data_IF_985669939448
#
_entry.id   IF_985669939448
#
_cell.length_a   1.000
_cell.length_b   1.000
_cell.length_c   1.000
_cell.angle_alpha   90.00
_cell.angle_beta   90.00
_cell.angle_gamma   90.00
#
_symmetry.space_group_name_H-M   'P 1'
#
loop_
_entity.id
_entity.type
_entity.pdbx_description
1 polymer ?
#
# COMPACT_ATOMS: atom_id res chain seq x y z
N UNK A 1 19.80 -19.35 -8.84
CA UNK A 1 19.45 -18.82 -9.44
C UNK A 1 19.08 -18.32 -10.99
N UNK A 2 17.77 -18.65 -11.28
CA UNK A 2 17.51 -19.40 -12.22
C UNK A 2 15.73 -18.07 -12.22
N UNK A 3 15.87 -17.03 -13.03
CA UNK A 3 14.46 -16.07 -13.26
C UNK A 3 13.41 -17.77 -13.57
N UNK A 4 12.40 -17.53 -12.88
CA UNK A 4 11.67 -18.69 -13.50
C UNK A 4 10.35 -18.13 -14.89
N UNK A 5 10.31 -17.10 -14.63
CA UNK A 5 9.29 -16.43 -15.60
C UNK A 5 9.65 -14.96 -15.84
N UNK A 6 9.49 -14.68 -17.19
CA UNK A 6 9.50 -13.04 -17.78
C UNK A 6 8.10 -13.05 -18.60
N UNK A 7 7.82 -11.48 -17.73
CA UNK A 7 6.18 -11.53 -18.06
C UNK A 7 4.91 -10.90 -17.03
N UNK A 8 3.88 -10.25 -17.35
CA UNK A 8 3.32 -9.62 -16.21
C UNK A 8 1.89 -11.21 -15.68
N UNK A 9 1.79 -11.92 -14.89
CA UNK A 9 0.60 -12.83 -14.35
C UNK A 9 -0.39 -12.04 -13.39
N UNK A 10 -1.26 -11.83 -14.08
CA UNK A 10 -2.50 -11.45 -13.77
C UNK A 10 -3.15 -12.26 -13.30
N UNK A 11 -3.59 -12.80 -12.10
CA UNK A 11 -4.37 -14.09 -11.83
C UNK A 11 -5.28 -13.44 -10.43
N UNK A 12 -6.41 -13.24 -10.26
CA UNK A 12 -7.58 -12.68 -9.15
C UNK A 12 -7.41 -13.21 -8.24
N UNK A 13 -6.68 -14.53 -8.28
CA UNK A 13 -6.71 -15.27 -6.51
C UNK A 13 -5.43 -15.30 -5.97
N UNK A 14 -4.51 -14.72 -6.67
CA UNK A 14 -3.32 -14.69 -6.41
C UNK A 14 -3.37 -13.09 -5.01
N UNK A 15 -2.87 -13.25 -4.04
CA UNK A 15 -3.43 -12.46 -2.90
C UNK A 15 -1.93 -12.34 -2.13
N UNK A 16 -1.63 -11.46 -1.36
CA UNK A 16 -1.03 -11.04 -0.46
C UNK A 16 -1.70 -10.72 0.91
N UNK A 17 -1.63 -11.40 2.16
CA UNK A 17 -2.10 -11.11 2.99
C UNK A 17 -1.73 -11.30 4.52
N UNK A 18 -1.56 -10.05 5.26
CA UNK A 18 -1.24 -9.96 6.27
C UNK A 18 -1.98 -10.60 7.57
N UNK A 19 -1.93 -11.10 8.77
CA UNK A 19 -2.28 -11.41 9.68
C UNK A 19 -2.58 -10.55 10.52
N UNK A 20 -3.59 -9.64 10.38
CA UNK A 20 -4.08 -9.16 11.56
C UNK A 20 -4.40 -8.79 12.97
N UNK A 21 -3.38 -10.18 13.68
CA UNK A 21 -4.27 -10.70 14.71
C UNK A 21 -3.26 -9.42 15.66
N UNK A 22 -3.66 -9.15 16.44
CA UNK A 22 -3.32 -7.92 17.67
C UNK A 22 -2.04 -8.42 17.90
N UNK A 23 -0.68 -7.82 18.06
CA UNK A 23 0.32 -8.43 18.48
C UNK A 23 0.20 -8.84 20.44
N UNK A 24 0.47 -10.08 20.96
CA UNK A 24 0.45 -9.82 22.12
C UNK A 24 2.42 -9.37 22.47
N UNK A 25 2.17 -8.96 23.88
CA UNK A 25 3.70 -8.36 24.19
C UNK A 25 4.69 -9.99 24.12
N UNK A 26 4.16 -11.14 24.09
CA UNK A 26 4.58 -12.49 24.03
C UNK A 26 4.97 -13.23 22.40
N UNK A 27 4.05 -12.78 21.63
CA UNK A 27 3.75 -13.19 20.39
C UNK A 27 3.59 -12.66 18.90
N UNK A 28 4.69 -12.77 18.16
CA UNK A 28 5.22 -12.36 16.98
C UNK A 28 4.28 -12.21 15.65
N UNK A 29 2.87 -12.24 16.12
CA UNK A 29 2.17 -13.15 14.90
C UNK A 29 1.78 -12.11 14.08
N UNK A 30 1.99 -10.58 15.19
CA UNK A 30 1.60 -9.67 13.82
C UNK A 30 3.12 -9.33 12.46
N UNK A 31 4.04 -10.03 12.67
CA UNK A 31 5.20 -9.76 11.86
C UNK A 31 5.37 -10.81 11.12
N UNK A 32 4.07 -11.70 10.52
CA UNK A 32 4.08 -12.76 9.46
C UNK A 32 3.02 -12.24 8.30
N UNK A 33 3.37 -12.28 7.36
CA UNK A 33 2.23 -12.51 6.10
C UNK A 33 2.67 -13.73 5.28
N UNK A 34 1.37 -13.83 4.81
CA UNK A 34 1.52 -15.17 3.46
C UNK A 34 1.54 -14.29 1.99
N UNK A 35 2.01 -15.01 1.15
CA UNK A 35 2.00 -14.43 -0.47
C UNK A 35 1.28 -15.93 -0.99
N UNK A 36 0.48 -15.86 -1.59
CA UNK A 36 -0.47 -16.75 -2.18
C UNK A 36 0.16 -16.59 -3.68
N UNK A 37 0.81 -17.53 -4.37
CA UNK A 37 1.15 -17.58 -5.79
C UNK A 37 0.07 -18.46 -6.75
N UNK A 38 0.04 -17.88 -8.04
CA UNK A 38 -1.56 -18.80 -8.53
C UNK A 38 -0.56 -18.57 -10.12
N UNK A 39 -0.81 -19.78 -10.70
CA UNK A 39 -0.26 -19.78 -11.96
C UNK A 39 -1.18 -19.39 -12.98
N UNK A 40 -0.68 -18.94 -13.79
CA UNK A 40 -1.28 -18.21 -14.99
C UNK A 40 -1.67 -19.01 -16.31
N UNK A 41 -2.99 -19.04 -16.88
CA UNK A 41 -3.48 -19.68 -18.14
C UNK A 41 -1.79 -19.20 -19.25
N UNK A 42 -1.79 -19.98 -19.49
CA UNK A 42 -0.71 -19.90 -21.15
C UNK A 42 0.70 -19.37 -21.01
N UNK A 43 0.93 -19.48 -19.32
CA UNK A 43 2.39 -18.88 -19.39
C UNK A 43 3.15 -20.27 -18.26
N UNK A 44 4.20 -20.17 -18.80
CA UNK A 44 5.24 -21.43 -18.49
C UNK A 44 5.88 -21.07 -17.35
N UNK A 45 6.40 -21.85 -16.62
CA UNK A 45 7.31 -21.16 -15.15
C UNK A 45 6.23 -20.55 -14.56
N UNK A 46 5.22 -20.15 -13.95
CA UNK A 46 4.33 -19.73 -12.74
C UNK A 46 3.73 -20.85 -12.25
N UNK A 47 3.93 -21.24 -10.68
CA UNK A 47 3.28 -21.69 -9.91
C UNK A 47 2.58 -20.92 -8.86
N UNK A 48 1.68 -22.22 -8.46
CA UNK A 48 0.70 -22.65 -7.31
C UNK A 48 1.48 -22.80 -6.04
N UNK A 49 1.10 -22.08 -5.49
CA UNK A 49 1.97 -22.01 -3.77
C UNK A 49 1.55 -21.02 -2.49
N UNK A 50 1.57 -21.69 -1.27
CA UNK A 50 1.50 -20.49 -0.76
C UNK A 50 2.82 -20.39 0.24
N UNK A 51 3.76 -19.03 -0.21
CA UNK A 51 4.70 -18.86 1.20
C UNK A 51 4.31 -18.08 2.07
N UNK A 52 4.54 -18.73 3.48
CA UNK A 52 4.62 -17.68 5.08
C UNK A 52 6.17 -16.84 4.84
N UNK A 53 5.86 -15.42 5.21
CA UNK A 53 6.99 -14.72 5.38
C UNK A 53 7.12 -14.44 6.80
N UNK A 54 7.97 -14.52 7.51
CA UNK A 54 8.37 -13.73 8.89
C UNK A 54 9.04 -12.16 8.70
N UNK A 55 9.16 -11.38 8.89
CA UNK A 55 9.62 -10.13 9.02
C UNK A 55 10.78 -10.09 9.86
N UNK A 56 11.94 -10.23 9.50
CA UNK A 56 13.14 -9.70 10.54
C UNK A 56 14.06 -8.23 10.47
N UNK A 57 13.23 -7.31 9.83
CA UNK A 57 13.06 -5.78 10.10
C UNK A 57 13.40 -5.18 8.94
N UNK A 58 12.92 -4.01 8.86
CA UNK A 58 13.15 -2.72 7.58
C UNK A 58 13.86 -1.61 8.04
N UNK A 59 13.74 -0.68 7.02
CA UNK A 59 14.82 -0.04 6.95
C UNK A 59 14.66 1.05 5.76
N UNK A 60 14.77 2.70 5.88
CA UNK A 60 14.42 3.65 4.61
C UNK A 60 15.80 3.87 3.80
N UNK A 61 15.66 4.11 3.00
CA UNK A 61 16.75 5.23 1.66
C UNK A 61 16.40 5.61 0.74
N UNK A 62 16.56 7.15 1.36
CA UNK A 62 15.46 8.19 1.03
C UNK A 62 13.74 8.26 0.79
N UNK A 63 13.37 7.98 -0.85
CA UNK A 63 11.67 7.63 -0.87
C UNK A 63 11.91 6.03 -0.47
N UNK A 64 12.37 5.19 -0.64
CA UNK A 64 12.31 3.46 -0.29
C UNK A 64 12.53 3.01 0.78
N UNK A 65 11.49 2.36 1.03
CA UNK A 65 11.36 1.38 2.22
C UNK A 65 11.57 0.13 1.65
N UNK A 66 13.12 -0.65 2.65
CA UNK A 66 13.32 -1.63 2.48
C UNK A 66 12.52 -2.69 3.42
N UNK A 67 12.37 -4.08 3.60
CA UNK A 67 12.27 -5.19 4.32
C UNK A 67 12.60 -6.47 4.25
N UNK A 68 13.07 -6.91 5.26
CA UNK A 68 13.94 -8.28 4.89
C UNK A 68 13.04 -9.34 5.49
N UNK A 69 12.69 -10.22 4.93
CA UNK A 69 11.97 -11.23 5.44
C UNK A 69 12.64 -12.58 5.37
N UNK A 70 12.14 -14.04 5.99
CA UNK A 70 12.14 -15.13 6.40
C UNK A 70 11.45 -16.01 5.77
N UNK A 71 11.26 -16.59 4.88
CA UNK A 71 10.22 -17.43 4.63
C UNK A 71 10.69 -18.59 5.50
N UNK A 72 9.80 -19.23 6.80
CA UNK A 72 9.51 -20.22 7.70
C UNK A 72 9.74 -21.37 7.35
N UNK A 73 9.08 -21.90 6.18
CA UNK A 73 9.14 -23.34 5.70
C UNK A 73 10.57 -23.83 5.07
N UNK A 74 11.17 -22.93 4.43
CA UNK A 74 12.54 -23.09 3.70
C UNK A 74 13.83 -23.12 4.40
N UNK A 75 14.25 -24.62 4.35
CA UNK A 75 16.19 -24.76 4.94
C UNK A 75 17.07 -24.11 4.16
N UNK A 76 17.49 -24.18 2.99
CA UNK A 76 18.59 -23.14 2.17
C UNK A 76 18.38 -21.81 2.44
N UNK A 77 19.53 -21.35 2.99
CA UNK A 77 19.69 -19.96 3.47
C UNK A 77 19.55 -19.18 2.17
N UNK A 78 19.98 -19.60 0.95
CA UNK A 78 19.64 -18.96 -0.31
C UNK A 78 18.21 -18.48 -0.82
N UNK A 79 17.34 -19.56 -0.11
CA UNK A 79 15.99 -19.02 -0.15
C UNK A 79 15.26 -18.90 0.41
N UNK A 80 15.74 -18.86 1.62
CA UNK A 80 14.82 -18.76 2.81
C UNK A 80 14.98 -17.20 3.24
N UNK A 81 15.85 -16.37 2.75
CA UNK A 81 16.11 -14.98 2.93
C UNK A 81 15.76 -14.43 1.75
N UNK A 82 14.89 -13.19 1.65
CA UNK A 82 14.35 -12.22 0.99
C UNK A 82 14.29 -11.16 1.40
N UNK A 83 14.53 -10.37 0.35
CA UNK A 83 14.24 -8.53 0.66
C UNK A 83 13.24 -8.22 -0.43
N UNK A 84 12.61 -7.08 0.45
CA UNK A 84 11.72 -6.25 -0.43
C UNK A 84 12.01 -4.64 -0.29
N UNK A 85 11.15 -4.72 -1.38
CA UNK A 85 11.11 -2.70 -1.93
C UNK A 85 10.30 -2.22 -2.15
N UNK A 86 9.69 -1.38 -1.30
CA UNK A 86 8.71 -0.18 -1.92
C UNK A 86 9.17 0.71 -2.21
N UNK A 87 8.45 1.77 -3.21
CA UNK A 87 8.56 3.12 -3.30
C UNK A 87 7.57 4.17 -2.56
N UNK A 88 7.65 5.17 -1.33
CA UNK A 88 6.67 5.90 -1.24
C UNK A 88 6.11 6.56 -2.11
N UNK A 89 6.59 7.06 -3.08
CA UNK A 89 5.83 7.82 -4.45
C UNK A 89 5.55 6.64 -5.17
N UNK A 90 5.60 5.58 -5.14
CA UNK A 90 4.78 4.19 -6.03
C UNK A 90 4.21 3.21 -5.21
N UNK A 91 3.44 3.30 -4.66
CA UNK A 91 2.98 2.42 -4.39
C UNK A 91 2.34 1.08 -4.77
N UNK A 92 2.33 0.94 -6.02
CA UNK A 92 1.36 0.57 -7.09
C UNK A 92 2.07 -1.06 -7.44
N UNK A 93 3.27 -0.67 -6.68
CA UNK A 93 4.64 -2.17 -7.31
C UNK A 93 5.42 -2.36 -6.28
N UNK A 94 5.55 -3.82 -5.71
CA UNK A 94 6.69 -4.04 -4.77
C UNK A 94 7.97 -4.79 -5.46
N UNK A 95 9.36 -4.01 -5.55
CA UNK A 95 10.11 -4.96 -5.75
C UNK A 95 10.84 -5.73 -4.68
N UNK A 96 11.39 -7.40 -5.89
CA UNK A 96 11.09 -8.37 -4.32
C UNK A 96 12.50 -8.71 -4.78
N UNK A 97 13.53 -9.58 -4.05
CA UNK A 97 15.28 -10.28 -4.42
C UNK A 97 15.16 -11.50 -5.09
N UNK A 98 15.56 -12.23 -5.65
CA UNK A 98 15.26 -13.64 -5.83
C UNK A 98 16.50 -14.39 -4.63
N UNK A 99 17.54 -13.77 -4.17
CA UNK A 99 18.80 -14.19 -3.53
C UNK A 99 18.30 -13.58 -2.07
N UNK A 100 19.30 -13.82 -1.11
CA UNK A 100 19.44 -13.37 0.54
C UNK A 100 19.68 -11.86 0.08
N UNK A 101 20.16 -11.21 -0.76
CA UNK A 101 21.07 -10.06 -0.53
C UNK A 101 20.02 -9.02 -1.04
N UNK A 102 20.03 -7.86 -0.17
CA UNK A 102 19.01 -6.91 -0.15
C UNK A 102 19.64 -5.89 -1.60
N UNK A 103 21.08 -6.08 -1.56
CA UNK A 103 22.00 -4.94 -2.77
C UNK A 103 21.62 -4.85 -3.79
N UNK A 104 20.82 -5.60 -3.96
CA UNK A 104 20.27 -5.87 -5.71
C UNK A 104 19.06 -5.37 -6.22
N UNK A 105 18.35 -4.66 -4.92
CA UNK A 105 17.28 -3.88 -4.86
C UNK A 105 17.25 -2.35 -5.18
N UNK A 106 17.69 -1.73 -6.19
CA UNK A 106 17.84 -0.69 -6.37
C UNK A 106 16.62 0.36 -6.78
N UNK A 107 16.39 -0.13 -6.99
CA UNK A 107 14.60 0.56 -7.91
C UNK A 107 13.49 -0.79 -7.89
N UNK A 108 12.27 0.00 -8.04
CA UNK A 108 11.33 -0.96 -8.36
C UNK A 108 11.34 -1.62 -9.73
N UNK A 109 11.34 -0.63 -10.35
CA UNK A 109 11.48 -1.00 -11.51
C UNK A 109 12.44 -2.04 -12.11
N UNK A 110 13.72 -1.75 -11.45
CA UNK A 110 14.92 -2.72 -12.07
C UNK A 110 15.32 -3.94 -10.59
N UNK A 111 13.75 -4.15 -10.08
CA UNK A 111 13.98 -5.31 -9.39
C UNK A 111 13.82 -6.61 -10.14
N UNK A 112 14.25 -7.93 -9.63
CA UNK A 112 14.57 -9.20 -10.36
C UNK A 112 13.06 -9.33 -10.38
N UNK A 113 12.00 -9.49 -9.79
CA UNK A 113 10.54 -10.08 -9.54
C UNK A 113 10.07 -8.84 -8.85
N UNK A 114 8.83 -8.39 -9.96
CA UNK A 114 8.15 -7.22 -9.43
C UNK A 114 6.64 -7.57 -9.09
N UNK A 115 6.13 -6.97 -7.85
CA UNK A 115 4.76 -7.32 -7.45
C UNK A 115 3.64 -6.54 -8.04
N UNK A 116 2.51 -6.07 -8.78
CA UNK A 116 1.99 -4.86 -8.84
C UNK A 116 0.79 -5.35 -8.08
N UNK A 117 0.45 -4.57 -7.05
CA UNK A 117 -0.56 -4.68 -6.22
C UNK A 117 -1.56 -3.91 -6.94
N UNK A 118 -2.83 -4.39 -6.34
CA UNK A 118 -4.03 -4.03 -6.49
C UNK A 118 -4.74 -4.34 -5.12
N UNK A 119 -5.57 -2.91 -4.80
CA UNK A 119 -6.41 -2.93 -2.87
C UNK A 119 -7.42 -4.46 -3.73
N UNK A 120 -7.28 -5.29 -2.94
CA UNK A 120 -8.52 -6.50 -2.94
C UNK A 120 -9.36 -5.49 -2.17
N UNK A 121 -10.65 -5.19 -2.45
CA UNK A 121 -12.30 -4.56 -1.85
C UNK A 121 -12.40 -5.16 -0.47
N UNK A 122 -11.17 -3.96 0.75
CA UNK A 122 -11.83 -4.29 1.84
C UNK A 122 -12.99 -4.10 2.29
N UNK A 123 -13.35 -4.26 3.43
CA UNK A 123 -15.09 -3.98 3.78
C UNK A 123 -15.28 -2.35 3.38
N UNK A 124 -16.49 -2.51 3.14
CA UNK A 124 -17.02 -1.52 2.67
C UNK A 124 -17.66 -0.48 3.98
N UNK A 125 -16.31 0.41 4.61
CA UNK A 125 -16.47 1.43 5.26
C UNK A 125 -17.92 2.26 5.29
N UNK A 126 -19.11 2.26 5.66
CA UNK A 126 -20.25 2.83 5.98
C UNK A 126 -19.84 4.62 6.77
N UNK A 127 -20.56 4.82 6.07
CA UNK A 127 -20.40 6.48 6.38
C UNK A 127 -20.98 7.01 7.94
N UNK A 128 -20.89 7.07 8.77
CA UNK A 128 -21.10 7.74 9.88
C UNK A 128 -21.64 9.00 10.47
N UNK A 129 -21.01 10.05 9.28
CA UNK A 129 -21.84 11.21 9.31
C UNK A 129 -21.52 12.01 8.33
N UNK A 130 -21.80 13.20 7.59
CA UNK A 130 -21.97 14.09 6.91
C UNK A 130 -21.09 15.11 6.71
N UNK A 131 -20.06 15.59 5.88
CA UNK A 131 -19.30 16.63 5.55
C UNK A 131 -20.11 18.15 5.46
N UNK A 132 -20.11 19.16 5.90
CA UNK A 132 -20.24 20.36 5.47
C UNK A 132 -20.79 20.52 4.02
N UNK A 133 -21.90 20.98 3.77
CA UNK A 133 -22.36 21.58 2.09
C UNK A 133 -21.37 22.46 1.51
N UNK A 134 -20.79 23.31 2.27
CA UNK A 134 -20.19 24.63 1.92
C UNK A 134 -18.41 23.73 1.10
N UNK A 135 -17.89 22.58 1.48
CA UNK A 135 -16.97 22.34 1.08
C UNK A 135 -17.50 21.09 -0.24
N UNK A 136 -18.51 20.51 -0.38
CA UNK A 136 -19.01 20.30 -1.83
C UNK A 136 -18.67 20.64 -2.97
N UNK A 137 -18.31 19.52 -3.67
CA UNK A 137 -17.57 19.78 -5.42
C UNK A 137 -15.96 19.42 -5.67
N UNK A 138 -15.26 20.02 -6.61
CA UNK A 138 -14.28 20.23 -7.45
C UNK A 138 -13.56 20.92 -7.00
N UNK A 139 -12.38 20.55 -6.44
CA UNK A 139 -11.29 20.81 -5.85
C UNK A 139 -10.02 20.77 -6.45
N UNK A 140 -8.49 21.35 -6.23
CA UNK A 140 -7.82 21.34 -6.87
C UNK A 140 -6.50 21.63 -5.73
N UNK A 141 -5.80 20.38 -5.43
CA UNK A 141 -4.65 20.02 -4.13
C UNK A 141 -3.40 20.79 -5.10
N UNK A 142 -2.95 22.34 -4.71
CA UNK A 142 -1.63 23.15 -5.22
C UNK A 142 -0.76 22.41 -4.46
N UNK A 143 -0.46 21.79 -3.32
CA UNK A 143 0.56 21.29 -2.46
C UNK A 143 0.80 19.81 -3.11
N UNK A 144 0.35 19.42 -3.76
CA UNK A 144 0.46 17.99 -4.82
C UNK A 144 0.76 17.82 -6.23
N UNK A 145 0.90 18.44 -7.45
CA UNK A 145 1.37 18.04 -8.19
C UNK A 145 -0.22 18.42 -8.92
N UNK A 146 -0.90 19.20 -8.73
CA UNK A 146 -2.35 19.52 -9.41
C UNK A 146 -3.09 18.44 -9.13
N UNK A 147 -3.13 17.62 -7.65
CA UNK A 147 -4.32 16.70 -7.68
C UNK A 147 -5.45 17.25 -7.64
N UNK A 148 -6.71 16.33 -8.46
CA UNK A 148 -8.06 16.48 -8.40
C UNK A 148 -8.82 15.68 -7.56
N UNK A 149 -9.22 16.48 -6.59
CA UNK A 149 -10.34 16.18 -5.39
C UNK A 149 -12.07 16.44 -5.31
N UNK A 150 -12.70 15.85 -5.22
CA UNK A 150 -14.29 15.62 -4.91
C UNK A 150 -14.25 15.44 -4.08
N UNK A 151 -15.31 16.22 -3.15
CA UNK A 151 -15.64 16.06 -2.26
C UNK A 151 -16.83 16.11 -1.65
N UNK A 152 -18.04 15.57 -1.84
CA UNK A 152 -19.25 14.82 -1.27
C UNK A 152 -20.05 14.71 0.13
N UNK A 153 -21.22 14.86 0.33
CA UNK A 153 -21.74 14.79 1.69
C UNK A 153 -21.02 13.69 2.74
N UNK A 154 -20.21 12.75 1.83
CA UNK A 154 -20.03 11.81 3.04
C UNK A 154 -18.63 11.03 2.67
N UNK A 155 -18.39 11.54 1.65
CA UNK A 155 -16.82 10.91 0.74
C UNK A 155 -15.49 12.22 0.26
N UNK A 156 -14.70 12.14 0.77
CA UNK A 156 -13.15 13.34 0.02
C UNK A 156 -12.70 12.06 -0.76
N UNK A 157 -12.44 12.21 -2.14
CA UNK A 157 -11.78 11.68 -3.34
C UNK A 157 -10.62 12.59 -3.77
N UNK A 158 -9.23 11.83 -3.48
CA UNK A 158 -8.77 12.84 -4.70
C UNK A 158 -7.71 11.66 -5.30
N UNK A 159 -6.91 11.91 -6.66
CA UNK A 159 -6.86 11.98 -7.65
C UNK A 159 -5.91 12.69 -7.79
N UNK A 160 -4.70 11.66 -8.20
CA UNK A 160 -3.29 12.26 -8.40
C UNK A 160 -2.51 11.56 -9.35
N UNK A 161 -2.04 11.95 -10.16
CA UNK A 161 -1.32 11.67 -11.58
C UNK A 161 0.39 11.90 -11.66
N UNK A 162 0.81 10.93 -11.44
CA UNK A 162 2.52 10.97 -10.98
C UNK A 162 2.89 10.69 -12.53
N UNK A 163 2.16 10.43 -13.84
CA UNK A 163 2.99 10.31 -15.40
C UNK A 163 1.43 9.93 -16.08
N UNK A 164 1.74 10.71 -17.16
CA UNK A 164 1.25 9.56 -18.12
C UNK A 164 0.21 8.66 -18.43
N UNK A 165 -0.51 8.40 -18.02
CA UNK A 165 -1.46 6.79 -17.77
C UNK A 165 -1.79 6.26 -16.51
N UNK A 166 -0.84 6.85 -15.39
CA UNK A 166 -1.21 6.42 -13.85
C UNK A 166 -1.90 7.43 -13.13
N UNK A 167 -2.76 6.77 -12.46
CA UNK A 167 -3.60 8.03 -11.40
C UNK A 167 -3.21 6.73 -9.71
N UNK A 168 -3.08 7.78 -8.89
CA UNK A 168 -3.62 7.05 -7.55
C UNK A 168 -4.94 7.92 -7.07
N UNK A 169 -5.60 6.88 -6.42
CA UNK A 169 -6.82 7.36 -5.90
C UNK A 169 -7.05 7.20 -4.68
N UNK A 170 -6.88 8.39 -3.90
CA UNK A 170 -7.14 7.81 -2.05
C UNK A 170 -8.87 8.35 -2.08
N UNK A 171 -9.51 7.39 -0.78
CA UNK A 171 -11.16 7.77 -0.42
C UNK A 171 -10.54 8.03 0.89
N UNK A 172 -11.77 8.67 1.24
CA UNK A 172 -11.85 9.12 2.53
C UNK A 172 -13.32 9.26 3.12
N UNK A 173 -13.76 8.56 4.19
CA UNK A 173 -14.84 8.19 4.47
C UNK A 173 -15.47 9.04 6.02
N UNK A 174 -16.11 9.84 5.76
CA UNK A 174 -16.39 10.16 7.41
C UNK A 174 -17.21 9.34 8.11
N UNK A 175 -16.40 9.13 9.55
CA UNK A 175 -16.73 8.39 10.48
C UNK A 175 -17.53 8.99 11.43
N UNK A 176 -16.97 9.84 12.10
CA UNK A 176 -17.78 10.27 13.48
C UNK A 176 -17.66 12.08 13.03
N UNK A 177 -18.16 12.14 13.48
CA UNK A 177 -18.27 14.00 13.87
C UNK A 177 -18.64 14.66 15.05
N UNK A 178 -17.62 15.23 15.68
CA UNK A 178 -17.71 15.92 17.21
C UNK A 178 -17.67 17.55 16.83
N UNK A 179 -18.32 18.62 16.91
CA UNK A 179 -18.45 19.58 16.84
C UNK A 179 -17.95 19.80 15.06
N UNK A 180 -16.67 20.94 15.10
CA UNK A 180 -15.94 21.16 13.80
C UNK A 180 -15.85 20.17 13.19
N UNK A 181 -15.08 18.88 14.24
CA UNK A 181 -14.29 18.11 14.05
C UNK A 181 -14.66 16.83 13.59
N UNK A 182 -13.94 15.76 12.27
CA UNK A 182 -14.37 14.68 11.60
C UNK A 182 -13.42 14.06 11.51
N UNK A 183 -13.68 12.44 11.95
CA UNK A 183 -12.79 11.63 12.05
C UNK A 183 -12.84 10.87 10.93
N UNK A 184 -12.07 10.49 10.11
CA UNK A 184 -12.16 9.66 8.53
C UNK A 184 -11.63 8.76 8.69
N UNK A 185 -12.40 8.04 7.85
CA UNK A 185 -11.47 6.15 7.47
C UNK A 185 -11.13 6.83 5.85
N UNK A 186 -9.37 6.26 5.78
CA UNK A 186 -9.02 6.33 4.60
C UNK A 186 -8.61 5.00 3.94
N UNK A 187 -9.10 4.86 2.87
CA UNK A 187 -8.80 3.60 1.58
C UNK A 187 -7.55 3.85 1.14
N UNK A 188 -6.55 3.56 1.21
CA UNK A 188 -5.23 3.17 0.07
C UNK A 188 -5.62 2.11 -0.25
N UNK A 189 -4.13 1.99 -0.74
CA UNK A 189 -3.66 0.51 -1.85
C UNK A 189 -3.50 -0.83 -0.71
N UNK A 190 -3.08 -0.33 0.55
CA UNK A 190 -2.61 -1.29 1.86
C UNK A 190 -4.09 -1.36 2.79
N UNK A 191 -5.49 -0.89 2.56
CA UNK A 191 -6.58 -1.03 3.05
C UNK A 191 -7.33 -0.03 3.63
N UNK A 192 -8.10 -0.32 4.64
CA UNK A 192 -9.00 1.18 5.35
C UNK A 192 -7.97 1.32 6.90
N UNK A 193 -7.77 2.66 6.87
CA UNK A 193 -6.97 3.21 8.48
C UNK A 193 -7.54 4.15 8.18
N UNK A 194 -8.28 3.63 9.72
CA UNK A 194 -9.18 4.88 10.88
C UNK A 194 -8.16 6.10 11.72
N UNK A 195 -7.90 6.91 11.22
CA UNK A 195 -7.07 8.29 11.85
C UNK A 195 -8.15 8.83 12.87
N UNK A 196 -7.54 8.74 14.23
CA UNK A 196 -8.27 9.43 15.12
C UNK A 196 -8.47 10.60 15.29
N UNK A 197 -7.59 11.49 14.53
CA UNK A 197 -7.53 12.86 14.50
C UNK A 197 -7.32 13.52 12.95
N UNK A 198 -8.58 14.11 12.30
CA UNK A 198 -8.20 14.68 11.42
C UNK A 198 -9.58 15.81 11.79
N UNK A 199 -9.25 17.18 12.04
CA UNK A 199 -9.84 18.41 11.73
C UNK A 199 -10.45 18.73 10.29
N UNK A 200 -11.55 18.96 9.49
CA UNK A 200 -11.60 18.97 8.45
C UNK A 200 -10.78 20.32 7.58
N UNK A 201 -10.10 21.27 9.13
CA UNK A 201 -9.05 22.24 8.38
C UNK A 201 -7.71 21.94 7.86
N UNK A 202 -7.56 20.75 9.12
CA UNK A 202 -6.39 20.37 8.88
C UNK A 202 -6.78 19.35 7.64
N UNK A 203 -7.52 18.90 7.06
CA UNK A 203 -7.99 17.94 5.74
C UNK A 203 -7.38 18.84 4.96
N UNK A 204 -7.77 19.99 4.70
CA UNK A 204 -7.50 20.63 3.55
C UNK A 204 -5.85 21.74 4.33
N UNK A 205 -5.54 21.75 5.43
CA UNK A 205 -4.05 22.10 5.38
C UNK A 205 -3.27 20.87 5.29
N UNK A 206 -3.20 19.34 5.01
CA UNK A 206 -2.74 18.45 4.55
C UNK A 206 -2.63 18.36 3.34
N UNK A 207 -4.05 18.69 2.35
CA UNK A 207 -4.12 18.56 1.55
C UNK A 207 -3.38 19.87 0.95
N UNK A 208 -3.64 21.08 1.28
CA UNK A 208 -3.18 22.10 0.54
C UNK A 208 -1.85 22.86 1.41
N UNK A 209 -1.12 22.24 2.48
CA UNK A 209 -0.18 23.18 3.43
C UNK A 209 1.18 22.27 3.37
N UNK A 210 1.47 21.60 2.56
CA UNK A 210 3.28 21.12 2.51
C UNK A 210 4.09 22.84 1.60
N UNK A 211 3.53 23.49 2.43
CA UNK A 211 5.04 24.78 2.23
C UNK A 211 4.79 25.66 3.35
N UNK A 212 5.90 26.03 4.00
CA UNK A 212 5.94 26.73 4.69
C UNK A 212 6.09 26.48 6.46
N UNK A 213 7.42 26.17 6.57
CA UNK A 213 8.32 26.10 7.49
C UNK A 213 9.45 27.20 7.12
N UNK A 214 8.97 28.92 6.50
CA UNK A 214 9.90 29.65 7.48
C UNK A 214 8.96 30.91 7.44
#
# INVERSE_FOLDING_TARGET
NRFRFTGECNNPDAQIRSCQTAGTQFLITNQKFNITYKKCPGMTGTFDGVVEYSCLGDWFVDKNHFFAVANTKESRKDEKYRCFLKNRDDDLYIGVSITAECNMLKTVEKSPERLRITPVKSEVVEAGCRLPQNFSGDWINTANIDADIFINETHIIETWYPDEGRYRRTIYVCREQRDTRYMMARLTVDGWYVYNRMDISTSLEYVCNQQFCV
#
